data_IF_074446907537
#
_entry.id   IF_074446907537
#
_cell.length_a   1.000
_cell.length_b   1.000
_cell.length_c   1.000
_cell.angle_alpha   90.00
_cell.angle_beta   90.00
_cell.angle_gamma   90.00
#
_symmetry.space_group_name_H-M   'P 1'
#
loop_
_entity.id
_entity.type
_entity.pdbx_description
1 polymer ?
#
# COMPACT_ATOMS: atom_id res chain seq x y z
N UNK A 1 11.47 1.76 -11.88
CA UNK A 1 12.33 1.87 -10.43
C UNK A 1 12.12 0.66 -9.96
N UNK A 2 12.65 -0.03 -8.78
CA UNK A 2 12.39 -1.12 -8.25
C UNK A 2 12.14 -1.56 -6.84
N UNK A 3 11.26 -1.99 -6.52
CA UNK A 3 10.25 -2.23 -5.07
C UNK A 3 11.38 -3.40 -4.51
N UNK A 4 11.43 -3.09 -3.54
CA UNK A 4 12.15 -4.17 -2.79
C UNK A 4 12.05 -3.72 -1.24
N UNK A 5 11.19 -5.16 -0.72
CA UNK A 5 10.64 -5.58 0.59
C UNK A 5 11.41 -5.06 1.90
N UNK A 6 11.21 -4.51 2.25
CA UNK A 6 11.85 -4.28 4.05
C UNK A 6 10.98 -3.96 4.89
N UNK A 7 10.21 -5.27 5.01
CA UNK A 7 9.08 -5.63 6.30
C UNK A 7 10.16 -6.30 6.97
N UNK A 8 10.68 -6.89 7.19
CA UNK A 8 12.15 -7.28 8.15
C UNK A 8 12.90 -6.10 8.95
N UNK A 9 12.71 -4.62 7.95
CA UNK A 9 13.37 -3.93 9.11
C UNK A 9 12.44 -2.80 9.79
N UNK A 10 11.19 -3.00 9.33
CA UNK A 10 10.27 -2.68 10.14
C UNK A 10 9.15 -3.46 11.24
N UNK A 11 9.67 -4.23 12.07
CA UNK A 11 9.49 -4.95 12.98
C UNK A 11 8.03 -4.56 13.42
N UNK A 12 8.65 -3.44 14.74
CA UNK A 12 7.29 -2.56 15.29
C UNK A 12 6.37 -2.63 14.72
N UNK A 13 6.59 -1.49 13.52
CA UNK A 13 5.68 -0.99 12.94
C UNK A 13 4.79 -2.18 12.13
N UNK A 14 4.76 -3.46 12.08
CA UNK A 14 4.31 -4.15 11.41
C UNK A 14 3.55 -5.38 12.81
N UNK A 15 4.14 -5.32 13.40
CA UNK A 15 3.73 -5.76 15.15
C UNK A 15 2.51 -4.96 15.56
N UNK A 16 2.92 -3.83 15.90
CA UNK A 16 1.48 -3.23 16.28
C UNK A 16 0.32 -2.85 15.23
N UNK A 17 0.41 -2.90 13.46
CA UNK A 17 -0.31 -2.81 12.75
C UNK A 17 -1.47 -4.02 13.24
N UNK A 18 -0.25 -5.42 12.95
CA UNK A 18 -1.13 -6.62 13.11
C UNK A 18 -2.01 -6.87 14.62
N UNK A 19 -1.61 -6.28 15.39
CA UNK A 19 -2.35 -6.18 16.81
C UNK A 19 -3.59 -5.54 17.42
N UNK A 20 -3.09 -3.75 16.13
CA UNK A 20 -4.33 -2.69 16.79
C UNK A 20 -5.00 -2.57 15.62
N UNK A 21 -5.39 -3.13 14.57
CA UNK A 21 -5.75 -2.70 13.36
C UNK A 21 -6.70 -4.66 12.87
N UNK A 22 -7.77 -3.96 11.89
CA UNK A 22 -8.16 -5.52 11.26
C UNK A 22 -6.96 -5.97 10.02
N UNK A 23 -6.02 -5.78 9.84
CA UNK A 23 -4.99 -5.99 9.03
C UNK A 23 -4.42 -7.61 9.69
N UNK A 24 -4.43 -8.17 8.22
CA UNK A 24 -4.17 -9.52 8.49
C UNK A 24 -2.30 -9.66 8.30
N UNK A 25 -2.20 -9.04 7.37
CA UNK A 25 -1.17 -8.90 6.73
C UNK A 25 -0.39 -7.03 6.37
N UNK A 26 0.77 -7.18 6.69
CA UNK A 26 1.28 -6.17 6.55
C UNK A 26 2.62 -6.47 5.90
N UNK A 27 3.07 -5.64 4.53
CA UNK A 27 4.02 -5.58 4.17
C UNK A 27 4.77 -4.22 4.23
N UNK A 28 5.94 -3.77 4.55
CA UNK A 28 6.68 -2.50 4.07
C UNK A 28 7.62 -2.73 2.84
N UNK A 29 7.38 -1.57 2.04
CA UNK A 29 8.69 -1.76 1.00
C UNK A 29 9.19 -0.54 0.26
N UNK A 30 10.44 -0.42 0.08
CA UNK A 30 10.81 0.66 -0.32
C UNK A 30 11.21 1.09 -1.73
N UNK A 31 10.60 1.87 -2.41
CA UNK A 31 10.82 2.62 -3.74
C UNK A 31 11.66 3.36 -3.99
N UNK A 32 13.16 3.35 -3.63
CA UNK A 32 14.04 4.39 -3.25
C UNK A 32 13.58 5.12 -2.23
N UNK A 33 13.50 6.63 -2.20
CA UNK A 33 13.18 7.54 -0.91
C UNK A 33 11.76 7.12 -0.63
N UNK A 34 11.25 6.77 -1.51
CA UNK A 34 9.42 6.71 -0.83
C UNK A 34 9.81 5.29 -0.26
N UNK A 35 8.48 5.53 0.65
CA UNK A 35 7.76 4.33 1.78
C UNK A 35 6.10 4.03 1.18
N UNK A 36 6.21 2.41 1.23
CA UNK A 36 5.21 1.79 0.55
C UNK A 36 4.69 0.53 2.06
N UNK A 37 3.41 0.67 2.20
CA UNK A 37 3.12 0.24 3.49
C UNK A 37 1.77 -0.48 3.17
N UNK A 38 1.96 -1.52 2.62
CA UNK A 38 0.90 -2.47 2.17
C UNK A 38 0.22 -3.24 2.75
N UNK A 39 -1.36 -3.39 3.54
CA UNK A 39 -1.89 -4.08 4.53
C UNK A 39 -3.45 -4.84 3.52
N UNK A 40 -3.31 -6.10 4.40
CA UNK A 40 -4.72 -6.80 3.53
C UNK A 40 -5.37 -6.67 4.85
N UNK A 41 -6.91 -6.67 4.78
CA UNK A 41 -7.66 -7.42 5.65
C UNK A 41 -8.57 -7.83 4.96
N UNK A 42 -9.75 -8.54 5.74
CA UNK A 42 -10.81 -9.43 4.93
C UNK A 42 -11.82 -8.30 4.44
N UNK A 43 -11.87 -7.45 4.51
CA UNK A 43 -12.81 -6.55 3.69
C UNK A 43 -12.08 -5.58 2.77
N UNK A 44 -10.78 -5.49 2.97
CA UNK A 44 -10.43 -4.34 1.72
C UNK A 44 -8.27 -4.53 1.80
N UNK A 45 -7.87 -3.96 0.84
CA UNK A 45 -6.52 -3.77 0.89
C UNK A 45 -6.43 -2.20 1.49
N UNK A 46 -4.98 -1.90 1.57
CA UNK A 46 -4.76 -0.79 1.91
C UNK A 46 -3.10 -0.26 1.32
N UNK A 47 -3.01 0.48 0.28
CA UNK A 47 -1.84 0.75 -0.43
C UNK A 47 -1.27 2.47 0.64
N UNK A 48 0.07 2.45 1.44
CA UNK A 48 -0.18 3.67 1.72
C UNK A 48 1.50 3.98 1.39
N UNK A 49 1.46 5.12 0.38
CA UNK A 49 2.70 5.43 -0.71
C UNK A 49 3.25 6.79 0.33
N UNK A 50 4.11 7.31 0.95
CA UNK A 50 4.63 8.60 1.02
C UNK A 50 6.27 8.56 1.67
N UNK A 51 6.64 9.85 1.08
CA UNK A 51 7.67 10.46 0.99
C UNK A 51 7.84 11.38 1.75
N UNK A 52 9.17 11.66 2.85
CA UNK A 52 9.49 12.68 4.20
C UNK A 52 10.39 14.02 3.28
N UNK A 53 10.43 14.02 2.07
CA UNK A 53 11.22 14.66 1.49
C UNK A 53 10.65 15.59 0.12
N UNK A 54 9.59 14.93 -0.20
CA UNK A 54 9.63 15.46 -1.50
C UNK A 54 8.06 14.98 -1.80
N UNK A 55 7.37 15.71 -2.99
CA UNK A 55 6.22 15.22 -3.53
C UNK A 55 6.58 14.03 -3.84
N UNK A 56 5.33 12.84 -4.25
CA UNK A 56 5.26 11.74 -5.24
C UNK A 56 5.03 12.22 -6.34
N UNK A 57 5.89 11.82 -7.40
CA UNK A 57 5.41 11.95 -8.61
C UNK A 57 4.78 10.52 -9.38
N UNK A 58 3.81 11.33 -10.29
CA UNK A 58 2.53 10.63 -11.19
C UNK A 58 3.19 9.03 -11.73
N UNK A 59 4.09 9.32 -12.38
CA UNK A 59 5.08 7.67 -12.54
C UNK A 59 5.73 6.98 -11.85
N UNK A 60 5.66 7.47 -10.69
CA UNK A 60 6.26 6.53 -9.47
C UNK A 60 4.80 6.50 -8.27
N UNK A 61 4.03 6.67 -8.40
CA UNK A 61 2.72 5.98 -8.34
C UNK A 61 1.89 5.42 -8.70
N UNK A 62 1.94 5.76 -10.40
CA UNK A 62 1.90 4.46 -11.29
C UNK A 62 2.46 3.09 -10.88
N UNK A 63 3.85 3.36 -11.05
CA UNK A 63 4.76 1.95 -11.33
C UNK A 63 4.60 1.11 -10.14
N UNK A 64 4.31 1.91 -8.81
CA UNK A 64 4.07 0.87 -7.89
C UNK A 64 2.51 0.71 -7.66
N UNK A 65 1.26 1.41 -8.20
CA UNK A 65 0.32 0.65 -8.15
C UNK A 65 0.13 -0.52 -8.95
N UNK A 66 1.05 -0.44 -10.59
CA UNK A 66 0.88 -1.36 -10.89
C UNK A 66 1.48 -2.73 -10.49
N UNK A 67 2.81 -2.52 -9.95
CA UNK A 67 3.29 -3.55 -8.95
C UNK A 67 2.07 -4.63 -8.32
N UNK A 68 1.36 -3.69 -7.84
CA UNK A 68 0.64 -4.26 -6.00
C UNK A 68 -0.61 -5.07 -6.94
N UNK A 69 -1.08 -4.21 -8.25
CA UNK A 69 -2.37 -4.86 -8.79
C UNK A 69 -1.89 -6.35 -9.66
N UNK A 70 -0.66 -5.84 -10.22
CA UNK A 70 -0.04 -7.21 -10.94
C UNK A 70 0.17 -8.55 -9.83
N UNK A 71 0.66 -8.30 -9.00
CA UNK A 71 1.51 -9.93 -8.06
C UNK A 71 0.80 -9.55 -6.77
N UNK A 72 -0.47 -8.82 -5.92
CA UNK A 72 -0.85 -8.79 -4.54
C UNK A 72 -1.90 -8.53 -4.29
N UNK A 73 -2.68 -7.82 -5.13
CA UNK A 73 -4.35 -7.72 -5.29
C UNK A 73 -5.04 -8.78 -6.39
N UNK A 74 -5.82 -9.22 -5.64
CA UNK A 74 -6.89 -9.82 -6.95
C UNK A 74 -7.65 -8.70 -7.85
N UNK A 75 -7.56 -8.61 -8.78
CA UNK A 75 -8.60 -7.53 -9.41
C UNK A 75 -10.18 -8.25 -9.47
N UNK A 76 -10.25 -9.43 -10.04
CA UNK A 76 -11.74 -9.64 -9.67
C UNK A 76 -12.59 -10.01 -8.54
N UNK A 77 -11.39 -10.08 -6.82
CA UNK A 77 -12.13 -9.70 -5.93
C UNK A 77 -12.55 -8.53 -5.49
N UNK A 78 -11.99 -6.99 -6.19
CA UNK A 78 -11.86 -5.61 -5.96
C UNK A 78 -13.67 -5.51 -6.66
N UNK A 79 -14.38 -4.72 -6.03
CA UNK A 79 -15.90 -4.19 -6.07
C UNK A 79 -15.67 -2.87 -6.55
N UNK A 80 -15.53 -3.53 -8.10
CA UNK A 80 -15.78 -1.60 -9.16
C UNK A 80 -16.45 -0.57 -8.82
N UNK A 81 -15.57 0.19 -8.73
CA UNK A 81 -16.18 1.69 -8.35
C UNK A 81 -16.19 1.91 -6.62
N UNK A 82 -15.29 1.29 -6.16
CA UNK A 82 -15.38 1.47 -4.76
C UNK A 82 -14.21 1.69 -4.03
N UNK A 83 -12.92 1.49 -5.36
CA UNK A 83 -11.86 2.31 -4.92
C UNK A 83 -12.11 3.75 -4.66
N UNK A 84 -10.84 4.00 -3.28
CA UNK A 84 -10.96 5.29 -3.22
C UNK A 84 -9.15 5.73 -3.02
N UNK A 85 -9.33 6.60 -4.03
CA UNK A 85 -7.77 7.38 -3.59
C UNK A 85 -7.59 8.85 -2.84
N UNK A 86 -6.76 9.10 -2.01
CA UNK A 86 -6.61 9.88 -1.60
C UNK A 86 -5.49 10.55 -1.72
N UNK A 87 -4.83 11.86 -2.37
CA UNK A 87 -4.08 12.30 -2.91
C UNK A 87 -3.45 13.82 -2.05
N UNK A 88 -2.74 13.69 -1.32
CA UNK A 88 -2.08 14.76 -0.38
C UNK A 88 -0.67 14.81 -0.88
N UNK A 89 0.14 16.11 -0.69
CA UNK A 89 1.64 16.36 -0.95
C UNK A 89 2.63 15.48 -1.14
N UNK A 90 2.72 14.50 0.17
CA UNK A 90 4.17 13.85 0.56
C UNK A 90 3.21 12.69 0.72
N UNK A 91 1.68 12.23 0.92
CA UNK A 91 1.32 10.71 1.47
C UNK A 91 0.11 10.74 0.07
N UNK A 92 0.16 9.60 -0.46
CA UNK A 92 -1.23 9.26 -1.30
C UNK A 92 -1.59 7.59 -0.39
N UNK A 93 -2.92 7.71 0.02
CA UNK A 93 -3.58 6.39 0.09
C UNK A 93 -4.32 5.77 -0.40
N UNK A 94 -4.33 4.58 -0.89
CA UNK A 94 -5.42 3.69 -2.06
C UNK A 94 -5.85 2.95 -1.02
N UNK A 95 -7.28 3.00 -1.32
CA UNK A 95 -8.06 1.64 -0.36
C UNK A 95 -8.82 0.87 -1.85
N UNK A 96 -8.90 -0.42 -1.40
CA UNK A 96 -9.23 -0.78 -2.06
C UNK A 96 -10.61 -2.09 -1.78
N UNK A 97 -11.64 -2.05 -1.85
CA UNK A 97 -12.96 -2.79 -1.18
C UNK A 97 -12.96 -4.55 -1.88
N UNK A 98 -12.92 -5.29 -1.02
CA UNK A 98 -12.65 -6.82 -1.80
C UNK A 98 -14.55 -7.01 -1.81
N UNK A 99 -14.90 -7.76 -2.50
CA UNK A 99 -16.51 -8.99 -1.88
C UNK A 99 -15.77 -9.92 -1.26
N UNK A 100 -16.64 -10.18 -0.41
CA UNK A 100 -16.88 -11.23 0.96
C UNK A 100 -16.75 -12.53 0.12
#
# INVERSE_FOLDING_TARGET
MRLINTTSSHPELVQNQLRNTDAQLVEVYSAGNTDVIFTKAATHYELLISNKYRAIKDEELDAIRQFFLKRKINPEHIVPGQSKTLHTNNLIEMSFQIKE
#
